data_IF_270297356699
#
_entry.id   IF_270297356699
#
_cell.length_a   1.000
_cell.length_b   1.000
_cell.length_c   1.000
_cell.angle_alpha   90.00
_cell.angle_beta   90.00
_cell.angle_gamma   90.00
#
_symmetry.space_group_name_H-M   'P 1'
#
loop_
_entity.id
_entity.type
_entity.pdbx_description
1 polymer ?
#
# COMPACT_ATOMS: atom_id res chain seq x y z
N UNK A 1 -16.86 -14.97 14.43
CA UNK A 1 -16.63 -13.13 14.00
C UNK A 1 -15.98 -13.61 12.86
N UNK A 2 -16.28 -12.78 12.01
CA UNK A 2 -15.83 -13.03 10.21
C UNK A 2 -14.73 -12.69 10.46
N UNK A 3 -13.69 -13.77 9.87
CA UNK A 3 -12.13 -13.77 10.14
C UNK A 3 -11.68 -12.66 8.14
N UNK A 4 -13.16 -11.88 7.97
CA UNK A 4 -12.70 -10.95 6.46
C UNK A 4 -12.06 -10.19 7.23
N UNK A 5 -10.56 -9.95 6.04
CA UNK A 5 -10.23 -8.42 6.66
C UNK A 5 -9.95 -7.90 5.55
N UNK A 6 -10.17 -8.41 4.48
CA UNK A 6 -10.22 -7.55 2.87
C UNK A 6 -11.20 -6.47 2.67
N UNK A 7 -11.33 -5.40 2.76
CA UNK A 7 -12.38 -4.50 2.61
C UNK A 7 -13.09 -4.43 1.24
N UNK A 8 -12.68 -4.90 0.45
CA UNK A 8 -13.15 -4.86 -0.72
C UNK A 8 -14.02 -6.18 -1.08
N UNK A 9 -13.82 -7.40 0.24
CA UNK A 9 -14.41 -8.14 -0.42
C UNK A 9 -15.78 -8.21 1.24
N UNK A 10 -15.53 -7.42 1.84
CA UNK A 10 -16.65 -6.94 2.89
C UNK A 10 -18.37 -6.14 2.22
N UNK A 11 -19.13 -6.86 2.81
CA UNK A 11 -20.73 -5.79 2.24
C UNK A 11 -20.19 -4.15 3.00
N UNK A 12 -21.01 -3.64 2.15
CA UNK A 12 -20.87 -2.37 3.26
C UNK A 12 -21.48 -1.96 4.35
N UNK A 13 -22.41 -2.75 4.92
CA UNK A 13 -22.56 -2.88 6.31
C UNK A 13 -21.53 -3.34 7.15
N UNK A 14 -20.74 -4.35 6.63
CA UNK A 14 -19.74 -5.30 7.68
C UNK A 14 -18.74 -4.08 7.40
N UNK A 15 -18.00 -3.69 6.77
CA UNK A 15 -16.86 -2.76 6.08
C UNK A 15 -17.28 -1.57 7.26
N UNK A 16 -18.36 -0.73 7.31
CA UNK A 16 -18.51 0.27 8.16
C UNK A 16 -18.13 -0.35 9.85
N UNK A 17 -18.70 -1.47 10.24
CA UNK A 17 -18.43 -1.66 11.28
C UNK A 17 -17.31 -2.44 11.78
N UNK A 18 -16.89 -3.06 11.01
CA UNK A 18 -15.10 -3.36 11.19
C UNK A 18 -14.69 -1.78 11.29
N UNK A 19 -14.69 -0.92 10.44
CA UNK A 19 -13.64 0.44 10.54
C UNK A 19 -13.79 0.87 11.96
N UNK A 20 -15.68 1.10 12.36
CA UNK A 20 -16.05 1.76 13.83
C UNK A 20 -15.56 0.73 15.03
N UNK A 21 -15.33 -0.41 14.65
CA UNK A 21 -14.69 -1.77 15.98
C UNK A 21 -13.32 -1.59 16.08
N UNK A 22 -12.81 -1.21 15.05
CA UNK A 22 -10.87 -1.37 15.02
C UNK A 22 -10.72 0.11 13.81
N UNK A 23 -10.28 1.00 14.10
CA UNK A 23 -9.82 1.90 12.97
C UNK A 23 -8.73 1.82 12.75
N UNK A 24 -8.49 0.97 12.34
CA UNK A 24 -7.02 0.55 11.84
C UNK A 24 -7.10 0.20 10.56
N UNK A 25 -6.55 0.68 8.91
CA UNK A 25 -6.77 0.51 7.79
C UNK A 25 -4.98 -0.15 7.70
N UNK A 26 -4.95 -0.86 6.46
CA UNK A 26 -3.60 -1.20 6.01
C UNK A 26 -4.00 -1.21 4.78
N UNK A 27 -2.70 -0.12 3.62
CA UNK A 27 -2.92 -0.59 2.57
C UNK A 27 -1.47 -0.99 1.57
N UNK A 28 -1.33 -1.94 0.84
CA UNK A 28 -0.32 -2.81 1.00
C UNK A 28 -0.06 -2.42 -0.40
N UNK A 29 1.19 -1.52 -0.82
CA UNK A 29 1.74 -0.79 -2.07
C UNK A 29 3.09 -1.42 -3.00
N UNK A 30 2.78 -1.23 -3.71
CA UNK A 30 4.54 -1.79 -4.39
C UNK A 30 4.26 -1.65 -6.23
N UNK A 31 4.54 -1.95 -6.92
CA UNK A 31 4.76 -2.25 -8.54
C UNK A 31 5.16 -3.63 -8.83
N UNK A 32 4.87 -3.59 -10.17
CA UNK A 32 5.11 -4.85 -11.12
C UNK A 32 6.36 -4.87 -11.39
N UNK A 33 7.22 -5.52 -10.60
CA UNK A 33 8.71 -5.37 -10.99
C UNK A 33 9.35 -7.27 -11.64
N UNK A 34 10.04 -6.90 -12.27
CA UNK A 34 10.55 -8.48 -12.58
C UNK A 34 11.90 -8.97 -11.63
N UNK A 35 11.52 -10.14 -10.52
CA UNK A 35 12.26 -10.83 -9.82
C UNK A 35 13.10 -11.84 -9.84
N UNK A 36 13.57 -11.94 -11.05
CA UNK A 36 14.14 -13.18 -12.40
C UNK A 36 12.79 -13.58 -12.70
N UNK A 37 13.16 -15.12 -13.21
CA UNK A 37 12.01 -16.06 -14.03
C UNK A 37 11.89 -16.66 -12.90
N UNK A 38 11.95 -16.95 -11.64
CA UNK A 38 11.20 -17.84 -10.72
C UNK A 38 10.32 -17.20 -9.93
N UNK A 39 10.55 -16.33 -9.62
CA UNK A 39 9.42 -15.16 -9.11
C UNK A 39 8.14 -14.31 -9.96
N UNK A 40 6.61 -14.20 -9.29
CA UNK A 40 5.52 -13.78 -10.32
C UNK A 40 6.02 -11.95 -10.23
N UNK A 41 5.31 -11.21 -11.55
CA UNK A 41 6.08 -10.01 -11.75
C UNK A 41 5.14 -9.42 -10.36
N UNK A 42 3.91 -9.68 -9.92
CA UNK A 42 3.51 -8.79 -8.59
C UNK A 42 4.54 -8.94 -7.30
N UNK A 43 5.32 -9.94 -7.07
CA UNK A 43 5.73 -10.68 -5.81
C UNK A 43 5.76 -8.95 -4.78
N UNK A 44 6.05 -7.95 -4.96
CA UNK A 44 5.57 -6.71 -3.81
C UNK A 44 4.66 -6.38 -3.62
N UNK A 45 3.97 -6.18 -4.15
CA UNK A 45 2.60 -5.89 -3.90
C UNK A 45 1.40 -7.69 -3.06
N UNK A 46 2.04 -8.54 -3.88
CA UNK A 46 1.34 -9.77 -3.15
C UNK A 46 1.92 -10.05 -1.49
N UNK A 47 3.29 -10.14 -1.55
CA UNK A 47 3.66 -10.23 -0.20
C UNK A 47 3.51 -9.19 0.61
N UNK A 48 3.35 -7.66 0.74
CA UNK A 48 2.71 -6.72 1.31
C UNK A 48 1.39 -7.03 1.83
N UNK A 49 0.47 -7.65 0.41
CA UNK A 49 -0.93 -7.89 0.93
C UNK A 49 -0.82 -9.02 2.13
N UNK A 50 -0.24 -10.07 1.84
CA UNK A 50 -0.40 -10.81 2.73
C UNK A 50 0.42 -10.83 4.10
N UNK A 51 1.42 -9.89 4.08
CA UNK A 51 1.80 -9.61 5.70
C UNK A 51 0.66 -8.82 6.31
N UNK A 52 0.02 -7.87 5.49
CA UNK A 52 -1.27 -7.12 5.83
C UNK A 52 -2.11 -7.49 6.02
N UNK A 53 -2.77 -8.33 5.75
CA UNK A 53 -3.88 -9.58 5.88
C UNK A 53 -3.64 -10.53 7.26
N UNK A 54 -2.07 -10.96 7.42
CA UNK A 54 -1.77 -11.59 8.54
C UNK A 54 -1.61 -10.74 9.66
N UNK A 55 -1.38 -9.39 9.56
CA UNK A 55 -1.22 -8.28 10.80
C UNK A 55 -2.84 -8.30 11.03
N UNK A 56 -3.66 -7.80 10.50
CA UNK A 56 -4.84 -7.87 10.58
C UNK A 56 -5.92 -8.56 11.12
N UNK A 57 -5.60 -9.81 11.02
CA UNK A 57 -6.36 -10.88 12.04
C UNK A 57 -6.01 -11.26 13.28
N UNK A 58 -4.62 -10.33 13.76
CA UNK A 58 -4.29 -10.46 14.70
C UNK A 58 -4.32 -9.40 15.46
N UNK A 59 -4.80 -8.39 15.16
CA UNK A 59 -4.44 -7.00 15.69
C UNK A 59 -5.80 -6.25 15.39
N UNK A 60 -6.82 -7.08 14.59
CA UNK A 60 -7.80 -5.96 13.98
C UNK A 60 -7.55 -5.12 12.62
N UNK A 61 -8.95 -3.96 12.68
CA UNK A 61 -8.50 -3.39 11.69
C UNK A 61 -9.03 -4.17 10.20
N UNK A 62 -9.17 -3.37 9.10
CA UNK A 62 -9.12 -3.99 7.37
C UNK A 62 -7.69 -3.30 6.62
N UNK A 63 -7.58 -3.83 5.61
CA UNK A 63 -6.92 -3.86 4.70
C UNK A 63 -7.29 -3.82 3.53
N UNK A 64 -6.96 -2.85 2.82
CA UNK A 64 -7.26 -1.65 1.68
C UNK A 64 -6.88 -2.69 0.24
N UNK A 65 -7.58 -2.80 -0.88
CA UNK A 65 -7.15 -3.85 -2.06
C UNK A 65 -5.77 -3.19 -2.18
N UNK A 66 -4.30 -4.09 -2.18
CA UNK A 66 -3.43 -3.84 -2.87
C UNK A 66 -2.94 -2.91 -3.84
N UNK A 67 -2.13 -1.83 -3.98
CA UNK A 67 -2.02 -0.45 -4.72
C UNK A 67 -0.65 -1.10 -5.62
N UNK A 68 -1.05 -1.61 -7.01
CA UNK A 68 -0.22 -2.83 -7.94
C UNK A 68 0.83 -1.40 -8.35
N UNK A 69 0.53 0.31 -8.41
CA UNK A 69 0.93 1.49 -9.55
C UNK A 69 1.54 2.30 -8.51
N UNK A 70 1.89 2.07 -7.26
CA UNK A 70 2.67 3.30 -6.05
C UNK A 70 3.26 2.80 -5.66
N UNK A 71 4.21 2.05 -6.45
CA UNK A 71 5.67 1.77 -6.40
C UNK A 71 6.34 3.41 -7.33
N UNK A 72 7.51 3.40 -7.12
CA UNK A 72 7.94 4.66 -8.31
C UNK A 72 9.65 4.04 -8.60
N UNK A 73 10.21 4.33 -9.17
CA UNK A 73 11.81 3.98 -9.83
C UNK A 73 12.29 5.70 -10.11
N UNK A 74 13.29 5.83 -9.61
CA UNK A 74 14.24 6.83 -10.52
C UNK A 74 15.33 6.66 -11.41
N UNK A 75 15.20 4.88 -11.66
CA UNK A 75 16.20 4.28 -12.67
C UNK A 75 15.25 4.74 -14.20
N UNK A 76 16.10 5.01 -15.10
CA UNK A 76 15.39 4.47 -16.54
C UNK A 76 15.29 3.37 -16.94
N UNK A 77 14.34 3.67 -18.10
CA UNK A 77 13.99 1.89 -18.46
C UNK A 77 15.09 1.09 -19.06
N UNK A 78 16.02 1.58 -19.45
CA UNK A 78 17.44 1.05 -20.41
C UNK A 78 17.75 0.71 -18.64
N UNK A 79 18.51 1.22 -18.18
CA UNK A 79 19.20 1.11 -16.35
C UNK A 79 18.22 -0.37 -15.80
N UNK A 80 17.14 0.04 -15.73
CA UNK A 80 16.61 -1.54 -15.16
C UNK A 80 16.79 -2.37 -16.08
N UNK A 81 16.63 -2.72 -17.38
CA UNK A 81 16.45 -3.85 -18.30
C UNK A 81 17.79 -4.28 -18.38
N UNK A 82 18.71 -3.21 -18.21
CA UNK A 82 20.44 -3.56 -17.72
C UNK A 82 20.45 -4.58 -16.61
N UNK A 83 19.60 -4.29 -15.51
CA UNK A 83 19.37 -4.88 -14.22
C UNK A 83 19.03 -6.29 -14.30
N UNK A 84 17.52 -6.24 -14.76
CA UNK A 84 17.28 -7.41 -15.08
C UNK A 84 16.77 -8.17 -16.39
N UNK A 85 17.60 -7.89 -17.54
CA UNK A 85 18.23 -8.42 -18.71
C UNK A 85 16.77 -8.23 -19.47
N UNK A 86 15.55 -7.45 -18.98
CA UNK A 86 14.79 -7.53 -20.03
C UNK A 86 14.07 -6.17 -19.68
N UNK A 87 13.19 -4.91 -19.87
CA UNK A 87 12.16 -4.06 -19.73
C UNK A 87 10.81 -4.85 -19.41
N UNK A 88 10.49 -5.27 -18.39
CA UNK A 88 8.63 -5.55 -17.94
C UNK A 88 8.06 -5.05 -16.59
N UNK A 89 9.28 -3.77 -15.75
CA UNK A 89 8.60 -3.14 -14.43
C UNK A 89 7.69 -2.02 -15.10
N UNK A 90 6.46 -2.28 -14.32
CA UNK A 90 5.12 -0.90 -14.07
C UNK A 90 4.97 -0.37 -12.99
N UNK A 91 5.44 0.52 -12.98
CA UNK A 91 5.33 1.39 -11.82
C UNK A 91 4.83 2.99 -12.47
N UNK A 92 4.86 4.14 -11.31
CA UNK A 92 4.47 5.30 -11.77
C UNK A 92 5.39 6.31 -10.89
N UNK A 93 5.54 7.03 -11.28
CA UNK A 93 6.84 8.44 -11.26
C UNK A 93 6.26 9.22 -9.93
N UNK A 94 5.86 10.41 -10.68
CA UNK A 94 5.65 11.89 -10.37
C UNK A 94 3.54 11.54 -9.54
N UNK A 95 2.95 10.54 -10.12
CA UNK A 95 1.51 10.76 -9.57
C UNK A 95 1.30 9.57 -8.47
N UNK A 96 2.28 8.83 -8.14
CA UNK A 96 2.27 8.05 -6.91
C UNK A 96 1.97 8.83 -5.87
N UNK A 97 2.97 9.48 -5.52
CA UNK A 97 2.94 10.29 -4.36
C UNK A 97 1.22 10.81 -4.19
N UNK A 98 0.47 12.00 -5.41
CA UNK A 98 -0.23 12.43 -5.22
C UNK A 98 -1.63 11.79 -5.15
N UNK A 99 -1.69 10.72 -5.48
CA UNK A 99 -2.55 9.40 -5.65
C UNK A 99 -2.72 8.30 -4.47
N UNK A 100 -1.39 8.06 -3.35
CA UNK A 100 -1.41 7.89 -2.39
C UNK A 100 -2.16 8.93 -1.02
N UNK A 101 -1.48 10.22 -1.10
CA UNK A 101 -1.99 11.50 -0.24
C UNK A 101 -3.38 11.76 -0.20
N UNK A 102 -4.19 11.26 -1.88
CA UNK A 102 -5.63 11.58 -2.19
C UNK A 102 -6.16 10.17 -1.26
N UNK A 103 -5.60 8.73 -1.56
CA UNK A 103 -6.20 7.86 -0.55
C UNK A 103 -6.45 7.69 0.79
N UNK A 104 -5.34 8.91 1.11
CA UNK A 104 -4.87 8.62 2.87
C UNK A 104 -6.30 9.70 2.88
N UNK A 105 -6.75 10.91 2.92
CA UNK A 105 -7.86 11.64 3.08
C UNK A 105 -9.17 10.94 2.95
N UNK A 106 -9.03 10.09 1.95
CA UNK A 106 -10.24 8.88 1.94
C UNK A 106 -10.80 8.35 2.74
N UNK A 107 -9.34 7.78 3.47
CA UNK A 107 -9.63 6.56 4.32
C UNK A 107 -9.53 7.63 5.86
N UNK A 108 -9.33 8.65 6.04
CA UNK A 108 -9.91 9.64 7.22
C UNK A 108 -11.13 9.61 6.87
N UNK A 109 -11.75 10.21 5.95
CA UNK A 109 -13.03 10.07 5.93
C UNK A 109 -13.90 8.94 5.85
N UNK A 110 -13.58 7.91 5.45
CA UNK A 110 -14.27 6.62 5.89
C UNK A 110 -13.89 6.13 7.47
N UNK A 111 -13.45 6.92 7.97
CA UNK A 111 -13.41 6.50 9.76
C UNK A 111 -12.17 5.98 10.18
N UNK A 112 -11.27 5.72 9.36
CA UNK A 112 -9.18 5.28 9.31
C UNK A 112 -9.13 6.78 10.41
N UNK A 113 -8.31 6.11 11.58
CA UNK A 113 -7.33 6.68 12.59
C UNK A 113 -6.35 6.80 12.53
N UNK A 114 -5.77 4.95 11.78
CA UNK A 114 -4.23 4.83 12.12
C UNK A 114 -4.25 3.85 10.55
N UNK A 115 -3.43 4.33 9.82
CA UNK A 115 -3.18 3.76 8.44
C UNK A 115 -1.57 3.74 8.50
N UNK A 116 -1.70 2.26 7.75
CA UNK A 116 -0.36 2.08 7.76
C UNK A 116 -0.27 1.48 6.45
N UNK A 117 0.67 2.63 5.68
CA UNK A 117 1.56 2.71 4.40
C UNK A 117 2.27 1.24 4.12
N UNK A 118 2.16 -0.20 4.24
CA UNK A 118 3.28 -1.13 3.71
C UNK A 118 3.69 -1.10 2.24
N UNK A 119 4.70 -0.84 2.35
CA UNK A 119 5.47 -1.00 1.13
C UNK A 119 6.09 -2.38 0.88
N UNK A 120 5.71 -3.14 0.03
CA UNK A 120 6.66 -4.36 -0.61
C UNK A 120 7.81 -4.16 -1.51
N UNK A 121 7.79 -2.75 -1.87
CA UNK A 121 9.09 -2.32 -2.84
C UNK A 121 9.81 -1.31 -2.60
N UNK A 122 11.32 -1.40 -2.39
CA UNK A 122 12.03 -1.04 -1.56
C UNK A 122 13.51 0.06 -2.01
N UNK A 123 12.92 0.60 -2.93
CA UNK A 123 14.11 1.81 -3.29
C UNK A 123 13.98 2.83 -2.61
N UNK A 124 14.96 3.33 -2.51
CA UNK A 124 15.43 4.81 -1.50
C UNK A 124 14.06 5.58 -1.78
N UNK A 125 14.29 6.16 -3.52
CA UNK A 125 12.55 6.91 -3.71
C UNK A 125 11.35 6.28 -3.30
N UNK A 126 11.35 5.05 -3.21
CA UNK A 126 9.70 4.38 -2.51
C UNK A 126 10.06 4.73 -0.79
N UNK A 127 11.00 4.47 -0.12
CA UNK A 127 10.95 4.95 1.28
C UNK A 127 10.56 6.12 0.97
N UNK A 128 11.49 7.19 1.03
CA UNK A 128 11.98 8.12 0.75
C UNK A 128 9.94 9.11 0.55
N UNK A 129 9.48 8.48 -0.43
CA UNK A 129 8.04 9.03 -0.67
C UNK A 129 6.76 8.80 0.26
N UNK A 130 6.92 7.51 0.84
CA UNK A 130 6.37 7.08 1.91
C UNK A 130 6.33 7.78 3.38
N UNK A 131 7.86 8.56 3.51
CA UNK A 131 8.15 9.10 4.32
C UNK A 131 7.88 10.21 4.50
N UNK A 132 7.32 11.28 3.43
CA UNK A 132 6.94 12.48 3.01
C UNK A 132 5.45 12.45 3.31
N UNK A 133 4.63 11.11 2.99
CA UNK A 133 2.88 11.35 2.84
C UNK A 133 2.95 11.27 4.63
N UNK A 134 3.87 10.26 5.23
CA UNK A 134 4.18 10.16 6.63
C UNK A 134 3.68 11.84 7.54
N UNK A 135 4.87 12.64 6.66
CA UNK A 135 5.60 13.93 7.48
C UNK A 135 4.16 14.46 7.07
N UNK A 136 3.71 14.68 5.94
CA UNK A 136 2.56 15.57 5.19
C UNK A 136 1.15 15.01 6.54
N UNK A 137 1.01 14.24 7.34
CA UNK A 137 -0.18 14.04 8.02
C UNK A 137 0.61 14.17 9.51
N UNK A 138 1.50 14.67 10.05
CA UNK A 138 2.28 14.36 11.38
C UNK A 138 1.64 15.24 12.25
N UNK A 139 0.59 16.28 11.93
CA UNK A 139 -0.13 17.27 12.92
C UNK A 139 -1.60 17.25 12.29
N UNK A 140 -2.35 15.81 11.81
CA UNK A 140 -3.27 15.56 11.51
C UNK A 140 -4.06 15.04 12.55
N UNK A 141 -4.76 15.67 13.12
CA UNK A 141 -5.42 15.17 14.77
C UNK A 141 -6.84 14.02 14.40
N UNK A 142 -6.74 13.76 13.30
CA UNK A 142 -8.10 12.60 12.59
C UNK A 142 -7.12 11.04 12.11
N UNK A 143 -6.29 11.20 11.28
CA UNK A 143 -5.26 10.10 11.35
C UNK A 143 -3.41 10.25 11.51
N UNK A 144 -3.43 9.11 11.95
CA UNK A 144 -2.00 8.97 12.08
C UNK A 144 -1.68 8.13 10.88
N UNK A 145 -0.47 8.31 10.09
CA UNK A 145 0.26 7.71 9.09
C UNK A 145 1.23 7.18 9.46
N UNK A 146 1.33 5.82 8.99
CA UNK A 146 2.61 4.89 9.53
C UNK A 146 3.45 4.04 8.69
#
# INVERSE_FOLDING_TARGET
MSTQVQYELMYGRDAIAAVRKCPVGFLPIGCLERHGDHLPMGLDVLKAHRVCCAAARQIGGVVFPPHYYSGIHLMTPERIAKHTGQWGNIYTDASAKQNLTDLVRQFRTAGVRVLVLYTGHYPKCQVEMVKEIEQEFADDEDIAVI
#
